data_IF_929230500468
#
_entry.id   IF_929230500468
#
_cell.length_a   1.000
_cell.length_b   1.000
_cell.length_c   1.000
_cell.angle_alpha   90.00
_cell.angle_beta   90.00
_cell.angle_gamma   90.00
#
_symmetry.space_group_name_H-M   'P 1'
#
loop_
_entity.id
_entity.type
_entity.pdbx_description
1 polymer ?
#
# COMPACT_ATOMS: atom_id res chain seq x y z
N UNK A 1 -28.32 -106.08 8.02
CA UNK A 1 -27.29 -104.40 8.22
C UNK A 1 -27.11 -103.86 6.93
N UNK A 2 -28.42 -104.60 5.98
CA UNK A 2 -28.43 -103.49 5.09
C UNK A 2 -29.35 -102.15 5.62
N UNK A 3 -29.88 -101.82 6.54
CA UNK A 3 -30.78 -101.14 7.04
C UNK A 3 -29.71 -99.41 7.89
N UNK A 4 -28.71 -100.15 8.06
CA UNK A 4 -27.87 -99.46 9.37
C UNK A 4 -26.43 -98.61 7.88
N UNK A 5 -26.88 -99.59 7.24
CA UNK A 5 -25.47 -98.48 6.14
C UNK A 5 -26.49 -97.50 5.29
N UNK A 6 -27.79 -97.96 4.87
CA UNK A 6 -28.54 -97.05 4.14
C UNK A 6 -28.84 -95.62 5.22
N UNK A 7 -29.13 -95.59 6.30
CA UNK A 7 -28.95 -94.99 7.22
C UNK A 7 -28.06 -93.74 7.44
N UNK A 8 -26.59 -94.56 7.54
CA UNK A 8 -25.22 -93.74 7.14
C UNK A 8 -24.91 -92.98 6.14
N UNK A 9 -25.30 -93.71 5.20
CA UNK A 9 -25.20 -93.00 3.52
C UNK A 9 -26.29 -91.75 3.32
N UNK A 10 -27.48 -91.70 4.21
CA UNK A 10 -28.56 -90.99 4.36
C UNK A 10 -27.77 -89.34 5.08
N UNK A 11 -26.97 -89.87 6.38
CA UNK A 11 -26.60 -88.75 7.26
C UNK A 11 -25.78 -87.80 6.93
N UNK A 12 -24.68 -89.10 5.63
CA UNK A 12 -23.80 -88.86 5.11
C UNK A 12 -23.93 -87.45 4.16
N UNK A 13 -24.81 -87.88 3.18
CA UNK A 13 -25.41 -87.06 2.15
C UNK A 13 -26.25 -86.19 2.61
N UNK A 14 -26.85 -86.39 3.77
CA UNK A 14 -27.94 -84.57 4.03
C UNK A 14 -26.45 -83.68 4.78
N UNK A 15 -25.36 -84.23 5.16
CA UNK A 15 -24.52 -83.23 6.20
C UNK A 15 -23.76 -82.92 4.68
N UNK A 16 -23.51 -83.37 3.91
CA UNK A 16 -22.60 -82.65 2.44
C UNK A 16 -23.55 -81.61 2.11
N UNK A 17 -25.09 -82.02 1.74
CA UNK A 17 -25.94 -81.19 1.37
C UNK A 17 -25.82 -79.60 2.10
N UNK A 18 -25.60 -79.81 3.60
CA UNK A 18 -26.07 -79.45 4.30
C UNK A 18 -24.61 -78.06 4.12
N UNK A 19 -23.86 -79.26 4.32
CA UNK A 19 -22.13 -77.96 3.94
C UNK A 19 -21.94 -77.10 3.07
N UNK A 20 -22.68 -77.61 1.83
CA UNK A 20 -22.62 -76.83 0.14
C UNK A 20 -23.80 -75.88 0.30
N UNK A 21 -24.92 -76.00 1.22
CA UNK A 21 -25.67 -74.78 1.17
C UNK A 21 -24.62 -73.73 2.28
N UNK A 22 -24.06 -74.10 3.32
CA UNK A 22 -23.16 -73.19 3.71
C UNK A 22 -22.05 -72.18 3.35
N UNK A 23 -21.65 -73.40 2.20
CA UNK A 23 -20.59 -72.80 1.38
C UNK A 23 -21.36 -71.62 0.48
N UNK A 24 -22.27 -72.06 -0.12
CA UNK A 24 -23.12 -70.97 -1.01
C UNK A 24 -23.33 -70.28 -0.66
N UNK A 25 -24.17 -69.78 0.62
CA UNK A 25 -24.89 -68.69 1.56
C UNK A 25 -22.93 -68.25 1.86
N UNK A 26 -22.28 -68.15 2.32
CA UNK A 26 -20.85 -67.78 2.47
C UNK A 26 -20.55 -67.07 1.78
N UNK A 27 -19.99 -67.59 0.45
CA UNK A 27 -19.74 -67.19 -0.65
C UNK A 27 -20.94 -66.02 -1.08
N UNK A 28 -22.04 -65.90 -1.21
CA UNK A 28 -22.75 -65.02 -1.77
C UNK A 28 -22.94 -63.96 -0.65
N UNK A 29 -22.82 -64.06 0.26
CA UNK A 29 -22.51 -63.17 1.81
C UNK A 29 -21.25 -62.61 1.30
N UNK A 30 -20.19 -62.87 0.95
CA UNK A 30 -18.96 -62.23 0.44
C UNK A 30 -18.72 -61.70 -0.58
N UNK A 31 -19.58 -61.83 -1.67
CA UNK A 31 -19.55 -61.23 -2.60
C UNK A 31 -20.34 -60.55 -2.45
N UNK A 32 -21.76 -60.13 -1.77
CA UNK A 32 -22.28 -58.63 -1.26
C UNK A 32 -21.62 -57.73 -0.73
N UNK A 33 -20.57 -58.49 0.57
CA UNK A 33 -19.89 -57.59 1.27
C UNK A 33 -18.90 -56.96 0.29
N UNK A 34 -18.40 -57.39 -0.55
CA UNK A 34 -17.22 -57.19 -1.56
C UNK A 34 -18.12 -55.92 -2.47
N UNK A 35 -18.90 -55.96 -3.36
CA UNK A 35 -19.48 -55.23 -3.86
C UNK A 35 -20.44 -53.91 -3.09
N UNK A 36 -20.61 -53.90 -1.97
CA UNK A 36 -20.84 -52.98 -0.88
C UNK A 36 -19.50 -52.43 -0.97
N UNK A 37 -18.62 -52.59 -0.24
CA UNK A 37 -16.95 -51.75 -0.27
C UNK A 37 -16.64 -51.09 -1.44
N UNK A 38 -16.74 -51.99 -2.46
CA UNK A 38 -16.22 -51.45 -3.81
C UNK A 38 -17.42 -50.17 -4.16
N UNK A 39 -18.18 -50.02 -4.25
CA UNK A 39 -19.17 -48.94 -4.24
C UNK A 39 -19.23 -48.00 -2.77
N UNK A 40 -18.67 -48.03 -1.99
CA UNK A 40 -18.51 -47.34 -0.81
C UNK A 40 -16.94 -46.23 -1.12
N UNK A 41 -15.64 -47.57 -1.83
CA UNK A 41 -14.34 -47.23 -2.06
C UNK A 41 -14.74 -46.09 -3.09
N UNK A 42 -15.47 -46.26 -4.21
CA UNK A 42 -15.72 -45.86 -5.17
C UNK A 42 -16.36 -44.29 -5.15
N UNK A 43 -17.50 -44.08 -4.15
CA UNK A 43 -17.80 -43.25 -3.57
C UNK A 43 -17.22 -42.34 -2.86
N UNK A 44 -16.08 -42.91 -1.94
CA UNK A 44 -15.35 -42.21 -1.27
C UNK A 44 -14.14 -41.42 -2.42
N UNK A 45 -13.61 -42.33 -3.22
CA UNK A 45 -12.76 -41.42 -4.02
C UNK A 45 -13.50 -40.64 -5.10
N UNK A 46 -14.21 -40.44 -5.33
CA UNK A 46 -15.20 -39.42 -6.32
C UNK A 46 -15.16 -38.21 -5.24
N UNK A 47 -15.55 -38.32 -3.67
CA UNK A 47 -15.83 -37.21 -2.90
C UNK A 47 -14.49 -36.56 -2.21
N UNK A 48 -13.12 -37.38 -2.37
CA UNK A 48 -12.10 -37.14 -2.19
C UNK A 48 -11.41 -36.20 -3.59
N UNK A 49 -11.61 -36.88 -4.82
CA UNK A 49 -11.38 -36.00 -6.08
C UNK A 49 -11.90 -34.41 -5.75
N UNK A 50 -13.67 -34.20 -5.67
CA UNK A 50 -14.35 -33.37 -6.19
C UNK A 50 -14.06 -32.28 -4.88
N UNK A 51 -13.34 -32.87 -3.66
CA UNK A 51 -12.82 -31.79 -2.49
C UNK A 51 -11.64 -31.16 -2.93
N UNK A 52 -10.69 -32.01 -4.02
CA UNK A 52 -9.57 -31.90 -3.75
C UNK A 52 -9.50 -30.61 -5.16
N UNK A 53 -10.71 -30.90 -6.56
CA UNK A 53 -10.88 -29.71 -7.25
C UNK A 53 -11.21 -28.62 -6.94
N UNK A 54 -11.78 -28.29 -5.77
CA UNK A 54 -12.43 -27.61 -5.23
C UNK A 54 -11.25 -27.05 -4.21
N UNK A 55 -10.23 -27.67 -3.49
CA UNK A 55 -9.35 -26.82 -2.91
C UNK A 55 -8.27 -26.08 -3.99
N UNK A 56 -7.90 -26.98 -5.49
CA UNK A 56 -6.95 -26.18 -5.93
C UNK A 56 -7.93 -25.08 -6.36
N UNK A 57 -9.06 -25.16 -7.03
CA UNK A 57 -9.69 -24.10 -7.34
C UNK A 57 -10.03 -22.59 -6.31
N UNK A 58 -9.95 -22.52 -5.11
CA UNK A 58 -9.98 -21.84 -3.86
C UNK A 58 -8.18 -21.53 -3.75
N UNK A 59 -7.42 -22.08 -3.74
CA UNK A 59 -6.02 -21.60 -3.87
C UNK A 59 -6.14 -21.04 -5.28
N UNK A 60 -6.32 -21.39 -6.11
CA UNK A 60 -5.87 -20.80 -7.31
C UNK A 60 -6.46 -19.09 -7.16
N UNK A 61 -7.83 -18.57 -6.94
CA UNK A 61 -8.53 -17.74 -6.88
C UNK A 61 -7.74 -17.03 -5.49
N UNK A 62 -7.50 -17.52 -4.72
CA UNK A 62 -6.62 -16.48 -3.43
C UNK A 62 -4.85 -16.11 -4.11
N UNK A 63 -4.11 -16.68 -4.73
CA UNK A 63 -3.15 -17.10 -4.90
C UNK A 63 -2.80 -15.66 -6.28
N UNK A 64 -3.92 -15.66 -6.64
CA UNK A 64 -4.28 -14.59 -7.99
C UNK A 64 -4.71 -13.36 -7.44
N UNK A 65 -5.66 -13.52 -6.21
CA UNK A 65 -5.98 -11.92 -5.80
C UNK A 65 -4.50 -11.47 -4.86
N UNK A 66 -3.30 -12.47 -4.39
CA UNK A 66 -2.24 -11.94 -3.65
C UNK A 66 -1.67 -11.36 -4.57
N UNK A 67 -1.38 -12.11 -5.94
CA UNK A 67 -0.53 -11.45 -6.86
C UNK A 67 -0.95 -10.31 -7.59
N UNK A 68 -2.42 -9.57 -7.73
CA UNK A 68 -2.89 -8.61 -8.20
C UNK A 68 -2.62 -7.69 -7.10
N UNK A 69 -2.93 -7.53 -5.52
CA UNK A 69 -2.45 -7.07 -4.67
C UNK A 69 -1.10 -6.27 -4.64
N UNK A 70 -0.21 -7.32 -4.76
CA UNK A 70 1.37 -7.42 -4.71
C UNK A 70 1.67 -6.41 -5.94
N UNK A 71 0.90 -6.50 -7.29
CA UNK A 71 1.38 -5.95 -8.47
C UNK A 71 0.70 -4.73 -8.24
N UNK A 72 -0.31 -4.21 -7.42
CA UNK A 72 -1.13 -3.02 -7.15
C UNK A 72 -0.21 -1.77 -6.17
N UNK A 73 0.11 -3.04 -5.34
CA UNK A 73 1.70 -1.92 -4.18
C UNK A 73 2.53 -1.77 -5.02
N UNK A 74 3.24 -2.49 -5.54
CA UNK A 74 4.20 -2.21 -6.38
C UNK A 74 4.50 -1.15 -7.42
N UNK A 75 3.39 -1.13 -7.98
CA UNK A 75 3.10 -0.19 -9.24
C UNK A 75 2.68 1.55 -8.53
N UNK A 76 1.92 1.62 -7.48
CA UNK A 76 1.65 2.56 -6.52
C UNK A 76 2.42 2.84 -5.90
N UNK A 77 4.03 1.98 -5.83
CA UNK A 77 5.45 2.49 -4.82
C UNK A 77 5.97 3.29 -5.52
N UNK A 78 6.36 2.74 -7.40
CA UNK A 78 6.81 2.89 -8.38
C UNK A 78 6.61 4.58 -8.79
N UNK A 79 4.90 4.36 -8.58
CA UNK A 79 4.09 6.31 -8.75
C UNK A 79 4.49 7.02 -7.79
N UNK A 80 4.73 6.51 -6.54
CA UNK A 80 4.91 7.38 -5.60
C UNK A 80 6.66 7.75 -5.35
N UNK A 81 7.48 6.83 -5.84
CA UNK A 81 9.13 7.37 -6.33
C UNK A 81 9.27 8.13 -7.11
N UNK A 82 7.76 8.06 -8.34
CA UNK A 82 8.31 9.08 -9.59
C UNK A 82 7.69 10.70 -9.11
N UNK A 83 6.62 10.59 -8.35
CA UNK A 83 6.26 12.03 -7.55
C UNK A 83 7.50 12.33 -6.28
N UNK A 84 7.89 11.83 -5.87
CA UNK A 84 9.09 11.93 -4.67
C UNK A 84 10.11 12.66 -5.67
N UNK A 85 10.74 11.79 -6.95
CA UNK A 85 11.87 12.40 -7.56
C UNK A 85 11.20 13.80 -8.36
N UNK A 86 10.16 14.04 -8.90
CA UNK A 86 9.77 15.34 -9.80
C UNK A 86 9.68 16.07 -8.52
N UNK A 87 9.24 15.99 -7.10
CA UNK A 87 9.39 17.29 -6.28
C UNK A 87 11.14 17.45 -5.39
N UNK A 88 11.82 16.64 -5.85
CA UNK A 88 12.91 17.01 -5.24
C UNK A 88 13.76 17.54 -6.16
N UNK A 89 13.21 17.24 -7.59
CA UNK A 89 13.92 18.21 -8.94
C UNK A 89 13.28 19.24 -8.99
N UNK A 90 12.09 19.91 -8.49
CA UNK A 90 11.16 20.93 -8.07
C UNK A 90 12.11 22.06 -7.25
N UNK A 91 12.49 21.41 -6.13
CA UNK A 91 13.33 21.73 -4.90
C UNK A 91 14.57 22.22 -5.72
N UNK A 92 15.27 21.16 -6.16
CA UNK A 92 16.43 21.78 -6.70
C UNK A 92 16.24 23.29 -7.71
N UNK A 93 15.38 22.99 -8.70
CA UNK A 93 15.29 24.06 -9.37
C UNK A 93 14.78 25.73 -8.79
N UNK A 94 13.89 25.20 -7.57
CA UNK A 94 13.33 26.57 -6.78
C UNK A 94 14.46 26.87 -5.94
N UNK A 95 15.33 26.27 -5.23
CA UNK A 95 16.76 26.59 -4.84
C UNK A 95 17.77 27.02 -5.97
N UNK A 96 17.58 26.91 -6.85
CA UNK A 96 18.87 27.81 -8.63
C UNK A 96 17.88 28.59 -8.76
N UNK A 97 17.37 29.34 -8.81
CA UNK A 97 16.78 30.58 -9.66
C UNK A 97 17.72 31.83 -9.02
N UNK A 98 17.45 32.02 -10.42
CA UNK A 98 18.70 33.49 -10.48
C UNK A 98 17.63 34.52 -9.13
N UNK A 99 18.76 35.15 -8.94
CA UNK A 99 18.79 36.11 -7.84
C UNK A 99 17.53 37.21 -7.57
N UNK A 100 17.81 37.56 -8.99
CA UNK A 100 16.45 38.66 -8.94
C UNK A 100 15.25 38.20 -8.72
N UNK A 101 14.63 36.89 -9.69
CA UNK A 101 13.43 36.05 -9.48
C UNK A 101 13.42 35.73 -7.74
N UNK A 102 14.02 35.10 -6.88
CA UNK A 102 14.57 34.29 -5.76
C UNK A 102 13.90 36.02 -5.16
N UNK A 103 14.52 37.11 -5.11
CA UNK A 103 14.30 38.13 -4.26
C UNK A 103 12.94 38.45 -4.25
N UNK A 104 12.53 39.15 -5.88
CA UNK A 104 11.04 39.13 -5.83
C UNK A 104 9.95 38.08 -5.09
N UNK A 105 10.02 36.52 -5.34
CA UNK A 105 9.11 36.19 -4.83
C UNK A 105 9.14 35.95 -3.47
N UNK A 106 10.23 36.10 -2.59
CA UNK A 106 10.24 36.51 -1.28
C UNK A 106 9.93 37.79 -0.57
N UNK A 107 9.95 38.62 -1.54
CA UNK A 107 9.37 39.86 -1.12
C UNK A 107 8.13 40.06 -1.20
N UNK A 108 7.27 39.70 -1.91
CA UNK A 108 6.32 39.15 -2.00
C UNK A 108 5.39 38.38 -1.21
N UNK A 109 5.77 37.19 -0.91
CA UNK A 109 5.63 36.72 0.19
C UNK A 109 5.61 37.04 1.36
N UNK A 110 6.71 37.86 2.28
CA UNK A 110 7.29 38.79 3.26
C UNK A 110 6.28 39.90 3.41
N UNK A 111 6.04 40.66 2.09
CA UNK A 111 4.64 41.77 2.39
C UNK A 111 3.44 41.12 2.51
N UNK A 112 2.95 40.30 2.49
CA UNK A 112 1.67 39.60 2.60
C UNK A 112 2.10 39.14 3.81
N UNK A 113 2.81 38.37 4.83
CA UNK A 113 2.94 37.60 5.84
C UNK A 113 3.01 39.03 6.87
N UNK A 114 3.49 40.22 6.22
CA UNK A 114 3.80 41.60 7.29
C UNK A 114 2.61 42.58 7.41
N UNK A 115 1.73 42.32 7.19
CA UNK A 115 0.18 42.75 7.27
C UNK A 115 0.13 43.94 8.10
N UNK A 116 1.19 43.56 9.49
CA UNK A 116 1.41 45.20 9.99
C UNK A 116 2.51 46.06 10.10
N UNK A 117 3.37 45.56 9.06
CA UNK A 117 4.68 45.54 8.98
C UNK A 117 6.03 46.09 9.84
N UNK A 118 5.55 45.14 11.23
CA UNK A 118 6.49 44.85 12.12
C UNK A 118 6.65 43.60 12.41
N UNK A 119 8.00 43.10 12.61
CA UNK A 119 8.91 41.70 13.26
C UNK A 119 10.11 41.89 12.49
N UNK A 120 10.51 39.98 12.73
CA UNK A 120 11.74 39.87 12.33
C UNK A 120 11.81 38.77 11.57
N UNK A 121 12.42 38.45 10.59
CA UNK A 121 12.92 37.33 9.69
C UNK A 121 14.06 36.61 10.32
N UNK A 122 13.82 35.45 10.26
CA UNK A 122 15.04 34.12 10.48
C UNK A 122 15.50 33.71 9.69
N UNK A 123 16.65 33.55 8.90
CA UNK A 123 17.08 33.12 8.02
C UNK A 123 17.84 31.41 7.87
N UNK A 124 17.77 31.13 7.19
CA UNK A 124 18.92 29.90 7.13
C UNK A 124 20.46 30.01 7.38
N UNK A 125 21.29 29.14 7.62
CA UNK A 125 22.84 29.11 7.70
C UNK A 125 23.75 29.28 6.17
N UNK A 126 22.60 28.82 5.59
CA UNK A 126 23.31 28.85 3.92
C UNK A 126 22.82 29.74 3.34
N UNK A 127 21.80 30.83 3.86
CA UNK A 127 21.39 31.48 3.16
C UNK A 127 22.22 32.93 3.07
N UNK A 128 22.42 33.32 2.02
CA UNK A 128 23.09 34.87 1.69
C UNK A 128 22.62 36.08 0.82
N UNK A 129 21.70 35.49 0.18
CA UNK A 129 21.05 36.62 -0.71
C UNK A 129 19.64 37.36 0.55
N UNK A 130 19.36 36.75 1.15
CA UNK A 130 17.84 37.96 2.41
C UNK A 130 18.87 38.63 3.28
N UNK A 131 19.98 39.39 2.90
CA UNK A 131 20.55 40.34 3.83
C UNK A 131 19.68 41.74 4.04
N UNK A 132 20.56 42.61 4.42
CA UNK A 132 20.19 44.12 4.87
C UNK A 132 19.72 44.74 3.49
N UNK A 133 20.15 44.36 2.47
CA UNK A 133 20.03 45.75 1.17
C UNK A 133 18.00 44.65 0.35
N UNK A 134 17.95 43.56 0.97
CA UNK A 134 17.06 43.10 0.41
C UNK A 134 15.44 43.48 1.99
N UNK A 135 16.13 43.99 2.88
CA UNK A 135 15.39 44.18 3.85
C UNK A 135 14.79 46.16 4.12
N UNK A 136 15.72 46.40 3.50
CA UNK A 136 15.86 47.96 2.97
C UNK A 136 14.79 48.13 2.24
N UNK A 137 14.93 47.45 0.35
CA UNK A 137 13.98 47.08 0.07
C UNK A 137 12.15 46.68 0.25
N UNK A 138 11.99 45.95 0.87
CA UNK A 138 10.48 45.40 1.77
C UNK A 138 10.61 46.15 2.64
N UNK A 139 11.34 46.94 3.39
CA UNK A 139 11.01 48.00 4.45
C UNK A 139 10.11 49.60 3.60
N UNK A 140 11.03 49.63 2.42
CA UNK A 140 10.87 50.64 1.28
C UNK A 140 9.32 50.67 0.82
N UNK A 141 9.30 49.48 0.35
CA UNK A 141 7.90 48.80 0.10
C UNK A 141 6.62 48.69 0.74
N UNK A 142 6.26 48.32 2.15
CA UNK A 142 5.84 48.51 3.57
C UNK A 142 5.38 49.89 4.10
N UNK A 143 6.83 50.77 3.98
CA UNK A 143 6.68 52.31 4.52
C UNK A 143 5.47 53.04 3.26
N UNK A 144 5.65 52.42 2.39
CA UNK A 144 4.66 52.99 0.93
C UNK A 144 3.22 52.63 0.77
N UNK A 145 3.12 51.07 1.24
CA UNK A 145 1.96 50.73 1.30
C UNK A 145 0.87 51.01 2.65
N UNK A 146 1.64 51.69 3.76
CA UNK A 146 0.58 51.29 5.31
C UNK A 146 1.41 52.54 6.58
N UNK A 147 2.28 53.30 5.85
CA UNK A 147 2.90 54.38 6.72
C UNK A 147 3.80 53.88 7.82
N UNK A 148 3.34 52.66 8.38
CA UNK A 148 4.45 51.95 9.77
C UNK A 148 5.24 50.58 9.27
N UNK A 149 6.46 50.36 9.95
CA UNK A 149 6.77 49.02 9.95
C UNK A 149 8.24 48.88 9.38
N UNK A 150 9.04 48.13 10.51
CA UNK A 150 10.05 47.91 10.28
C UNK A 150 10.49 46.08 10.46
N UNK A 151 10.94 45.78 9.56
CA UNK A 151 11.40 43.99 9.29
C UNK A 151 12.78 44.31 9.96
N UNK A 152 13.22 43.35 10.63
CA UNK A 152 14.66 43.18 10.91
C UNK A 152 15.01 41.39 10.57
N UNK A 153 16.26 41.57 10.39
CA UNK A 153 17.03 40.47 10.55
C UNK A 153 17.18 40.13 11.70
N UNK A 154 17.14 38.93 12.49
CA UNK A 154 17.36 38.33 13.60
C UNK A 154 18.53 37.21 13.64
N UNK A 155 19.04 37.35 14.84
CA UNK A 155 20.70 36.55 14.86
C UNK A 155 20.08 35.08 14.81
N UNK A 156 19.25 34.81 15.17
CA UNK A 156 18.81 33.07 15.18
C UNK A 156 18.71 32.78 13.46
N UNK A 157 19.30 31.75 13.65
CA UNK A 157 19.43 31.04 12.33
C UNK A 157 19.23 29.55 12.34
N UNK A 158 18.25 29.04 11.54
CA UNK A 158 17.66 27.89 11.26
C UNK A 158 18.58 26.83 10.26
N UNK A 159 18.23 25.12 10.07
CA UNK A 159 18.77 24.74 9.18
C UNK A 159 17.56 24.60 8.22
N UNK A 160 17.97 25.43 6.81
CA UNK A 160 16.74 25.14 5.68
C UNK A 160 17.31 25.34 4.36
N UNK A 161 16.72 24.80 3.29
CA UNK A 161 16.94 25.00 1.93
C UNK A 161 17.68 26.43 2.07
N UNK A 162 16.77 27.33 1.91
CA UNK A 162 16.20 28.75 1.74
C UNK A 162 14.94 29.53 2.15
N UNK A 163 14.99 30.87 1.74
CA UNK A 163 13.54 31.49 2.13
C UNK A 163 13.92 32.56 3.74
N UNK A 164 12.56 32.17 4.29
CA UNK A 164 12.77 32.67 6.07
C UNK A 164 11.80 32.24 6.54
N UNK A 165 11.92 32.53 8.19
CA UNK A 165 10.98 32.01 8.43
C UNK A 165 10.53 33.79 9.34
N UNK A 166 9.45 34.25 9.11
CA UNK A 166 8.86 35.43 9.72
C UNK A 166 8.34 35.34 11.02
N UNK A 167 8.52 35.86 12.16
CA UNK A 167 8.17 35.82 13.64
C UNK A 167 7.45 37.43 13.85
N UNK A 168 6.56 37.30 14.28
CA UNK A 168 6.08 38.38 15.29
C UNK A 168 5.07 38.55 16.47
N UNK A 169 5.71 38.68 17.48
CA UNK A 169 5.86 38.30 18.78
C UNK A 169 5.58 36.85 18.63
N UNK A 170 4.56 36.45 19.52
CA UNK A 170 4.18 35.17 19.59
C UNK A 170 4.03 34.06 18.46
N UNK A 171 3.69 34.92 17.00
CA UNK A 171 3.53 33.87 15.88
C UNK A 171 4.77 34.18 15.17
N UNK A 172 4.76 32.63 14.25
CA UNK A 172 5.99 32.20 13.44
C UNK A 172 5.38 32.18 12.12
N UNK A 173 5.67 32.14 11.07
CA UNK A 173 5.22 31.55 9.64
C UNK A 173 6.12 31.44 9.01
N UNK A 174 6.18 30.00 8.88
CA UNK A 174 7.83 29.40 7.87
C UNK A 174 7.39 29.45 6.67
N UNK A 175 7.61 30.69 6.06
CA UNK A 175 8.47 30.99 4.62
C UNK A 175 9.66 30.28 3.82
N UNK A 176 9.60 29.10 4.31
CA UNK A 176 11.09 28.58 3.84
C UNK A 176 10.73 28.22 2.44
N UNK A 177 11.64 27.62 1.38
CA UNK A 177 11.78 27.00 0.32
C UNK A 177 10.53 25.47 0.17
N UNK A 178 11.26 25.08 1.52
CA UNK A 178 10.22 23.57 1.95
C UNK A 178 9.00 24.12 1.68
N UNK A 179 8.51 24.64 2.73
CA UNK A 179 6.88 25.13 2.99
C UNK A 179 6.52 25.58 1.56
N UNK A 180 6.68 26.18 1.05
CA UNK A 180 6.49 26.89 -0.01
C UNK A 180 5.85 25.88 -1.21
N UNK A 181 7.35 25.50 -1.40
CA UNK A 181 7.19 23.88 -2.23
C UNK A 181 5.79 22.97 -2.02
N UNK A 182 5.54 23.21 -0.49
CA UNK A 182 4.89 21.69 -0.15
C UNK A 182 3.25 22.19 -0.24
N UNK A 183 3.07 23.79 0.02
CA UNK A 183 1.98 24.37 -0.45
C UNK A 183 1.63 23.66 -1.70
N UNK A 184 2.41 24.45 -2.36
CA UNK A 184 2.22 24.73 -3.90
C UNK A 184 2.11 22.98 -4.51
N UNK A 185 2.93 21.87 -3.84
CA UNK A 185 2.97 21.08 -4.03
C UNK A 185 1.21 19.76 -3.71
N UNK A 186 0.80 20.59 -2.66
CA UNK A 186 -0.69 20.18 -2.57
C UNK A 186 -1.75 20.66 -3.52
N UNK A 187 -1.32 21.88 -3.58
CA UNK A 187 -2.26 22.47 -4.63
C UNK A 187 -2.31 21.67 -6.20
N UNK A 188 -0.98 21.37 -6.63
CA UNK A 188 -0.84 20.83 -8.27
C UNK A 188 -0.18 19.16 -8.29
N UNK A 189 -0.83 18.08 -7.45
CA UNK A 189 -0.20 17.27 -6.69
C UNK A 189 -1.17 16.58 -8.11
N UNK A 190 -1.91 16.28 -7.84
CA UNK A 190 -3.29 15.88 -9.23
C UNK A 190 -2.83 16.03 -10.50
N UNK A 191 -2.44 17.12 -10.57
CA UNK A 191 -2.22 17.91 -12.30
C UNK A 191 -0.62 17.29 -12.31
N UNK A 192 0.48 16.95 -11.73
CA UNK A 192 1.84 16.34 -11.57
C UNK A 192 1.40 14.94 -11.96
N UNK A 193 0.86 14.14 -11.54
CA UNK A 193 0.54 13.03 -11.53
C UNK A 193 -0.16 12.77 -13.02
N UNK A 194 -1.23 13.41 -12.93
CA UNK A 194 -1.74 13.47 -14.60
C UNK A 194 -0.91 13.17 -15.90
N UNK A 195 0.30 14.40 -15.83
CA UNK A 195 1.16 14.33 -16.73
C UNK A 195 2.64 13.64 -16.71
N UNK A 196 2.61 12.50 -15.99
CA UNK A 196 3.38 11.56 -15.18
C UNK A 196 2.72 10.47 -15.75
N UNK A 197 1.55 10.16 -15.49
CA UNK A 197 1.18 9.07 -15.67
C UNK A 197 -0.04 8.78 -16.51
N UNK A 198 -0.53 10.08 -17.18
CA UNK A 198 -1.53 9.88 -18.35
C UNK A 198 -3.18 9.67 -17.89
N UNK A 199 -3.72 9.64 -16.19
CA UNK A 199 -4.74 9.64 -15.72
C UNK A 199 -5.83 10.78 -15.96
#
# INVERSE_FOLDING_TARGET
MAGAEKLIEKIIGDAQRDAESYWHDAEEKKKAMRDKLNKDIEKRKAEIDLMAEDAVRENKKRLAAVYDLEFRKQLLAAKQEMMGKAKALAMQKLAALPDDTYLSLLKQRLIDCAANGVGGIIVSKKETRLGKAFLDDVNKTLKAKDGAGEIKLLDEKRDFSGGFVYVNGGLEIDMSLEALLNEAWQQSETEVAAVLFGA
#
